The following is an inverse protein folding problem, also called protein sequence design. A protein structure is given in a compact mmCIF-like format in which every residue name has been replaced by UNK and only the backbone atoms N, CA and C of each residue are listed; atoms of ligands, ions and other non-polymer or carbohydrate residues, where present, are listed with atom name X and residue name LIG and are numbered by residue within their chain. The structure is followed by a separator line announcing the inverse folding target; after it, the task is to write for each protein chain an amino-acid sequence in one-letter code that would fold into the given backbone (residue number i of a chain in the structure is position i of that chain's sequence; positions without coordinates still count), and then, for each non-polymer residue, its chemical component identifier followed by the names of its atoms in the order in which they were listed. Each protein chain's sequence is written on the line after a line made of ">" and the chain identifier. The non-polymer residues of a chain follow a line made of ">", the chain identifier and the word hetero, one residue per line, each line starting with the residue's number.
data_IF_125898740794
#
_entry.id   IF_125898740794
#
_cell.length_a   1.000
_cell.length_b   1.000
_cell.length_c   1.000
_cell.angle_alpha   90.00
_cell.angle_beta   90.00
_cell.angle_gamma   90.00
#
_symmetry.space_group_name_H-M   'P 1'
#
loop_
_entity.id
_entity.type
_entity.pdbx_description
1 polymer ?
#
# COMPACT_ATOMS: atom_id res chain seq x y z
N UNK A 1 20.39 17.58 7.43
CA UNK A 1 19.71 17.52 8.92
C UNK A 1 20.05 16.35 9.78
N UNK A 2 19.90 16.18 10.89
CA UNK A 2 20.17 15.02 11.85
C UNK A 2 18.50 14.46 11.85
N UNK A 3 18.12 14.86 11.82
CA UNK A 3 16.50 14.19 12.29
C UNK A 3 16.20 13.44 11.28
N UNK A 4 16.80 13.30 9.98
CA UNK A 4 16.26 12.67 8.99
C UNK A 4 17.48 11.76 8.83
N UNK A 5 18.77 11.61 9.70
CA UNK A 5 20.10 11.20 9.40
C UNK A 5 19.72 9.26 9.96
N UNK A 6 19.75 8.66 8.85
CA UNK A 6 19.56 6.99 9.30
C UNK A 6 20.65 6.60 10.24
N UNK A 7 21.78 6.86 10.35
CA UNK A 7 23.26 6.84 10.96
C UNK A 7 22.96 6.95 12.75
N UNK A 8 21.92 7.82 13.01
CA UNK A 8 21.49 8.51 14.32
C UNK A 8 20.51 7.23 14.88
N UNK A 9 20.48 6.92 15.55
CA UNK A 9 19.79 6.01 16.26
C UNK A 9 18.40 7.09 17.02
N UNK A 10 17.03 7.12 16.63
CA UNK A 10 15.84 7.29 17.38
C UNK A 10 16.26 7.97 19.23
N UNK A 11 17.10 6.89 19.99
CA UNK A 11 17.36 7.07 21.30
C UNK A 11 18.52 8.25 21.42
N UNK A 12 19.49 8.13 20.68
CA UNK A 12 20.63 9.36 20.82
C UNK A 12 19.85 10.70 19.98
N UNK A 13 19.15 10.54 19.30
CA UNK A 13 18.00 11.52 18.82
C UNK A 13 17.65 12.85 20.17
N UNK A 14 16.77 11.67 20.58
CA UNK A 14 15.88 12.40 21.79
C UNK A 14 16.72 12.32 23.06
N UNK A 15 17.98 11.92 23.28
CA UNK A 15 18.72 12.24 24.31
C UNK A 15 19.36 13.93 23.82
N UNK A 16 19.84 13.81 22.93
CA UNK A 16 20.25 15.06 22.34
C UNK A 16 19.52 16.77 22.61
N UNK A 17 18.38 15.90 22.24
CA UNK A 17 16.71 16.91 21.82
C UNK A 17 16.08 17.21 23.74
N UNK A 18 16.42 16.19 24.42
CA UNK A 18 16.04 16.41 26.07
C UNK A 18 17.30 16.01 26.84
N UNK A 19 18.17 15.92 26.85
CA UNK A 19 19.18 15.44 27.83
C UNK A 19 18.88 16.25 29.24
N UNK A 20 17.96 17.82 29.49
CA UNK A 20 18.40 18.60 30.12
C UNK A 20 17.26 17.54 31.43
N UNK A 21 15.86 17.56 31.45
CA UNK A 21 14.89 16.66 32.16
C UNK A 21 15.13 15.31 32.26
N UNK A 22 15.97 14.69 31.79
CA UNK A 22 16.21 13.00 31.24
C UNK A 22 15.15 12.43 30.34
N UNK A 23 15.61 11.43 29.65
CA UNK A 23 14.91 10.74 28.79
C UNK A 23 14.66 9.45 29.00
N UNK A 24 13.02 9.02 28.69
CA UNK A 24 12.91 6.93 28.91
C UNK A 24 12.02 6.97 27.56
N UNK A 25 12.97 6.42 26.82
CA UNK A 25 12.41 5.85 25.86
C UNK A 25 11.59 4.10 26.36
N UNK A 26 10.61 3.74 25.46
CA UNK A 26 10.03 2.69 25.14
C UNK A 26 10.74 2.03 24.54
N UNK A 27 10.31 0.23 23.89
CA UNK A 27 10.44 -0.56 22.77
C UNK A 27 9.69 0.14 21.96
N UNK A 28 10.91 -0.05 20.92
CA UNK A 28 10.53 0.79 19.67
C UNK A 28 9.41 -0.32 18.76
N UNK A 29 8.32 0.33 17.60
CA UNK A 29 7.83 -0.30 17.15
C UNK A 29 7.73 -0.33 15.38
N UNK A 30 8.28 -1.65 15.08
CA UNK A 30 8.18 -1.55 13.69
C UNK A 30 7.31 -0.97 12.74
N UNK A 31 7.50 -0.23 11.75
CA UNK A 31 6.91 0.65 10.99
C UNK A 31 7.09 -0.03 9.62
N UNK A 32 6.23 -0.28 8.70
CA UNK A 32 6.35 -0.79 7.30
C UNK A 32 5.39 -0.36 6.11
N UNK A 33 6.01 0.41 5.03
CA UNK A 33 5.22 -0.02 4.30
C UNK A 33 4.03 -0.60 3.61
N UNK A 34 3.05 -1.03 4.12
CA UNK A 34 1.99 -1.83 3.58
C UNK A 34 0.53 -1.13 3.14
N UNK A 35 0.03 -2.11 2.16
CA UNK A 35 -1.17 -1.49 1.46
C UNK A 35 -1.86 -2.30 1.70
N UNK A 36 -3.05 -1.82 1.85
CA UNK A 36 -4.27 -3.39 2.02
C UNK A 36 -5.62 -3.31 0.79
N UNK A 37 -5.01 -3.23 -0.41
CA UNK A 37 -5.35 -3.59 -1.38
C UNK A 37 -5.06 -4.96 -2.08
N UNK A 38 -6.45 -5.70 -2.67
CA UNK A 38 -6.30 -7.47 -2.37
C UNK A 38 -7.49 -7.32 -3.39
N UNK A 39 -7.40 -8.77 -4.46
CA UNK A 39 -7.76 -9.08 -5.89
C UNK A 39 -9.32 -8.95 -5.43
N UNK A 40 -9.88 -9.65 -4.24
CA UNK A 40 -11.13 -9.60 -4.32
C UNK A 40 -11.87 -8.11 -3.98
N UNK A 41 -11.08 -7.55 -3.22
CA UNK A 41 -11.80 -6.43 -2.64
C UNK A 41 -11.96 -5.48 -3.97
N UNK A 42 -11.41 -6.12 -5.20
CA UNK A 42 -11.47 -5.14 -6.45
C UNK A 42 -12.06 -6.12 -7.42
N UNK A 43 -12.31 -7.36 -7.44
CA UNK A 43 -13.51 -8.03 -7.81
C UNK A 43 -14.55 -7.53 -7.34
N UNK A 44 -15.01 -7.44 -5.95
CA UNK A 44 -16.15 -7.05 -5.43
C UNK A 44 -17.11 -5.30 -6.18
N UNK A 45 -15.73 -4.93 -6.58
CA UNK A 45 -15.88 -3.77 -6.81
C UNK A 45 -16.59 -3.84 -8.52
N UNK A 46 -15.74 -4.35 -9.11
CA UNK A 46 -16.06 -4.69 -10.46
C UNK A 46 -17.42 -5.57 -10.92
N UNK A 47 -17.54 -6.36 -9.76
CA UNK A 47 -19.00 -7.26 -10.13
C UNK A 47 -20.69 -5.75 -9.87
N UNK A 48 -20.44 -4.94 -9.37
CA UNK A 48 -21.13 -3.55 -9.66
C UNK A 48 -21.45 -3.17 -10.49
N UNK A 49 -20.32 -3.37 -11.95
CA UNK A 49 -21.01 -2.99 -12.95
C UNK A 49 -21.72 -4.30 -14.13
N UNK A 50 -22.44 -3.74 -15.21
CA UNK A 50 -22.70 -4.65 -16.08
C UNK A 50 -21.78 -5.44 -16.37
N UNK A 51 -22.37 -6.38 -17.89
CA UNK A 51 -21.07 -6.77 -18.63
C UNK A 51 -20.94 -5.93 -19.66
N UNK A 52 -21.85 -5.34 -20.13
CA UNK A 52 -21.60 -4.80 -21.37
C UNK A 52 -20.62 -3.19 -20.89
N UNK A 53 -20.58 -2.87 -19.65
CA UNK A 53 -19.46 -1.80 -19.15
C UNK A 53 -18.39 -2.61 -18.47
N UNK A 54 -18.49 -3.68 -18.25
CA UNK A 54 -16.87 -4.73 -18.03
C UNK A 54 -16.43 -5.10 -19.50
N UNK A 55 -17.61 -5.19 -20.49
CA UNK A 55 -16.35 -5.15 -21.70
C UNK A 55 -15.88 -3.68 -22.30
N UNK A 56 -16.55 -2.85 -22.03
CA UNK A 56 -16.01 -1.59 -21.93
C UNK A 56 -14.58 -0.74 -21.92
N UNK A 57 -14.10 -2.00 -20.43
CA UNK A 57 -13.02 -1.50 -19.74
C UNK A 57 -12.11 -2.66 -20.41
N UNK A 58 -12.10 -3.25 -21.20
CA UNK A 58 -10.97 -4.40 -21.01
C UNK A 58 -10.55 -4.11 -22.36
N UNK A 59 -8.81 -4.41 -22.11
CA UNK A 59 -8.01 -3.43 -22.59
C UNK A 59 -6.91 -5.01 -23.03
N UNK A 60 -6.30 -5.11 -24.63
CA UNK A 60 -5.44 -6.03 -24.95
C UNK A 60 -6.30 -7.57 -24.06
N UNK A 61 -7.43 -7.56 -24.50
CA UNK A 61 -8.01 -9.11 -23.58
C UNK A 61 -8.51 -9.22 -22.23
N UNK A 62 -7.88 -8.47 -21.42
CA UNK A 62 -8.23 -8.16 -19.53
C UNK A 62 -8.07 -6.81 -19.01
N UNK A 63 -9.31 -6.82 -17.86
CA UNK A 63 -9.67 -5.56 -16.99
C UNK A 63 -7.96 -4.90 -16.19
N UNK A 64 -7.06 -4.61 -16.34
CA UNK A 64 -6.04 -3.98 -16.06
C UNK A 64 -7.15 -2.89 -14.76
N UNK A 65 -6.28 -3.33 -13.56
CA UNK A 65 -6.43 -1.78 -12.77
C UNK A 65 -5.25 -1.96 -11.47
N UNK A 66 -5.01 -0.12 -11.89
CA UNK A 66 -3.57 0.06 -10.92
C UNK A 66 -3.99 0.35 -9.64
N UNK A 67 -3.64 0.11 -8.66
CA UNK A 67 -3.74 0.55 -7.44
C UNK A 67 -2.86 1.32 -7.11
N UNK A 68 -3.48 3.00 -6.77
CA UNK A 68 -3.22 4.37 -6.72
C UNK A 68 -2.20 4.94 -5.46
N UNK A 69 -2.41 3.88 -4.59
CA UNK A 69 -1.37 3.77 -3.13
C UNK A 69 -0.38 3.01 -3.76
N UNK A 70 -0.06 1.78 -3.81
CA UNK A 70 0.91 1.19 -3.80
C UNK A 70 1.07 0.92 -5.18
N UNK A 71 0.64 1.33 -6.22
CA UNK A 71 0.88 1.26 -7.72
C UNK A 71 1.23 -0.71 -8.51
N UNK A 72 0.72 -1.66 -7.55
CA UNK A 72 0.29 -3.09 -7.76
C UNK A 72 -0.84 -3.28 -8.81
N UNK A 73 0.02 -3.31 -9.91
CA UNK A 73 -1.04 -4.62 -10.68
C UNK A 73 -1.72 -5.26 -10.65
N UNK A 74 -3.10 -5.31 -11.36
CA UNK A 74 -4.43 -6.64 -11.19
C UNK A 74 -5.09 -6.43 -12.14
N UNK A 75 -4.70 -8.29 -12.85
CA UNK A 75 -5.43 -7.83 -14.33
C UNK A 75 -6.58 -9.15 -13.89
N UNK A 76 -7.78 -9.04 -14.37
CA UNK A 76 -9.04 -9.57 -14.52
C UNK A 76 -9.68 -9.80 -15.66
N UNK A 77 -10.55 -11.12 -15.84
CA UNK A 77 -10.85 -11.55 -16.56
C UNK A 77 -12.01 -10.60 -17.55
N UNK A 78 -12.43 -10.46 -18.67
CA UNK A 78 -13.34 -9.80 -19.06
C UNK A 78 -14.82 -9.86 -18.44
N UNK A 79 -15.44 -10.90 -17.15
CA UNK A 79 -16.11 -11.01 -16.53
C UNK A 79 -15.70 -10.29 -14.66
N UNK A 80 -14.80 -9.78 -14.57
CA UNK A 80 -14.17 -8.80 -13.43
C UNK A 80 -13.88 -9.99 -12.47
N UNK A 81 -13.15 -11.80 -12.68
CA UNK A 81 -13.23 -12.21 -12.00
C UNK A 81 -11.50 -12.32 -11.65
N UNK A 82 -10.84 -12.42 -10.61
CA UNK A 82 -9.27 -12.63 -11.20
C UNK A 82 -8.57 -13.40 -11.88
N UNK A 83 -7.49 -13.19 -12.88
CA UNK A 83 -7.07 -14.15 -13.96
C UNK A 83 -5.51 -14.47 -13.37
N UNK A 84 -5.35 -13.67 -12.10
CA UNK A 84 -3.89 -14.46 -11.56
C UNK A 84 -3.36 -13.61 -9.77
N UNK A 85 -2.72 -14.16 -9.52
CA UNK A 85 -2.16 -12.92 -8.56
C UNK A 85 -1.54 -11.74 -9.08
N UNK A 86 -1.77 -10.94 -8.45
CA UNK A 86 -0.77 -9.75 -8.36
C UNK A 86 0.98 -9.81 -8.28
#
# INVERSE_FOLDING_TARGET
>A
DELLDPAISAETLLYRLFHEDGVRAFAPQPVRAECGCKAEKISAVLARYSEDELQDMVEAGAIKVVCEFCRKDYHFTPQGEPSGAP
#
